data_IF_291170005009
#
_entry.id   IF_291170005009
#
_cell.length_a   1.000
_cell.length_b   1.000
_cell.length_c   1.000
_cell.angle_alpha   90.00
_cell.angle_beta   90.00
_cell.angle_gamma   90.00
#
_symmetry.space_group_name_H-M   'P 1'
#
loop_
_entity.id
_entity.type
_entity.pdbx_description
1 polymer ?
#
# COMPACT_ATOMS: atom_id res chain seq x y z
N UNK A 1 10.98 -5.36 -16.51
CA UNK A 1 9.63 -5.75 -16.60
C UNK A 1 8.71 -4.66 -16.19
N UNK A 2 8.11 -4.57 -17.40
CA UNK A 2 7.27 -3.23 -16.68
C UNK A 2 5.35 -3.13 -17.31
N UNK A 3 5.54 -4.68 -17.36
CA UNK A 3 4.14 -5.23 -17.34
C UNK A 3 2.70 -4.95 -16.84
N UNK A 4 3.04 -5.08 -15.38
CA UNK A 4 2.26 -4.98 -14.04
C UNK A 4 1.25 -3.41 -14.62
N UNK A 5 2.53 -2.52 -14.95
CA UNK A 5 1.84 -0.73 -15.10
C UNK A 5 0.25 -0.81 -16.30
N UNK A 6 0.76 -1.51 -17.32
CA UNK A 6 -0.01 -1.32 -17.78
C UNK A 6 -1.31 -2.44 -18.27
N UNK A 7 -1.90 -3.35 -17.09
CA UNK A 7 -2.28 -4.39 -17.02
C UNK A 7 -2.96 -3.89 -16.02
N UNK A 8 -2.71 -2.78 -14.81
CA UNK A 8 -3.65 -2.06 -13.77
C UNK A 8 -4.25 -0.52 -14.21
N UNK A 9 -4.51 -0.19 -15.56
CA UNK A 9 -4.30 0.78 -15.78
C UNK A 9 -4.38 2.15 -15.39
N UNK A 10 -2.89 1.88 -15.12
CA UNK A 10 -2.17 2.74 -14.47
C UNK A 10 -1.36 4.12 -15.91
N UNK A 11 -1.94 3.70 -16.83
CA UNK A 11 -1.03 4.65 -18.41
C UNK A 11 -1.90 4.36 -19.07
N UNK A 12 -2.94 5.39 -19.73
CA UNK A 12 -3.22 5.82 -21.16
C UNK A 12 -2.32 5.32 -21.60
N UNK A 13 -2.61 4.35 -22.82
CA UNK A 13 -2.01 4.19 -23.55
C UNK A 13 -1.32 5.22 -24.76
N UNK A 14 -0.08 5.18 -24.96
CA UNK A 14 0.33 6.53 -25.43
C UNK A 14 1.32 7.39 -24.75
N UNK A 15 2.07 7.27 -23.49
CA UNK A 15 2.65 8.23 -22.86
C UNK A 15 4.13 8.20 -22.79
N UNK A 16 5.12 8.85 -23.21
CA UNK A 16 6.72 8.72 -23.03
C UNK A 16 7.04 8.60 -21.87
N UNK A 17 8.53 7.50 -21.45
CA UNK A 17 8.86 7.87 -20.71
C UNK A 17 8.92 9.24 -18.93
N UNK A 18 9.29 10.43 -19.55
CA UNK A 18 8.92 11.22 -18.73
C UNK A 18 7.67 11.54 -18.50
N UNK A 19 6.12 11.74 -19.03
CA UNK A 19 4.94 11.72 -18.72
C UNK A 19 4.69 11.01 -17.81
N UNK A 20 5.43 9.57 -17.68
CA UNK A 20 4.64 8.68 -17.59
C UNK A 20 5.57 8.75 -15.69
N UNK A 21 6.72 9.30 -15.71
CA UNK A 21 7.42 9.39 -14.50
C UNK A 21 6.77 10.78 -13.88
N UNK A 22 5.70 11.51 -14.66
CA UNK A 22 5.23 12.69 -14.14
C UNK A 22 3.83 12.21 -13.47
N UNK A 23 3.33 11.69 -14.24
CA UNK A 23 1.93 10.84 -13.67
C UNK A 23 2.08 10.09 -13.01
N UNK A 24 3.32 9.31 -12.50
CA UNK A 24 3.24 8.58 -11.23
C UNK A 24 3.49 9.53 -10.26
N UNK A 25 4.36 10.60 -9.89
CA UNK A 25 4.58 11.73 -9.18
C UNK A 25 3.32 12.43 -8.95
N UNK A 26 2.34 12.49 -9.67
CA UNK A 26 1.03 12.83 -9.71
C UNK A 26 0.35 12.39 -8.82
N UNK A 27 0.10 10.90 -9.27
CA UNK A 27 -0.86 9.70 -8.16
C UNK A 27 -0.32 9.17 -6.69
N UNK A 28 0.72 9.41 -6.52
CA UNK A 28 1.13 9.60 -5.54
C UNK A 28 1.12 10.69 -4.62
N UNK A 29 1.11 12.01 -5.76
CA UNK A 29 0.43 12.95 -4.65
C UNK A 29 -0.97 12.83 -4.16
N UNK A 30 -1.70 12.40 -4.96
CA UNK A 30 -3.31 12.23 -4.78
C UNK A 30 -3.21 10.87 -3.51
N UNK A 31 -2.63 10.12 -3.77
CA UNK A 31 -2.45 8.82 -2.96
C UNK A 31 -2.18 9.86 -1.30
N UNK A 32 -1.12 10.22 -0.86
CA UNK A 32 -0.68 11.26 -0.13
C UNK A 32 -1.98 11.89 0.61
N UNK A 33 -2.40 12.48 -0.18
CA UNK A 33 -3.54 13.45 -0.17
C UNK A 33 -4.56 12.79 0.81
N UNK A 34 -5.09 11.64 0.12
CA UNK A 34 -6.49 10.70 0.39
C UNK A 34 -6.00 10.03 1.98
N UNK A 35 -4.84 9.45 2.05
CA UNK A 35 -4.22 8.82 3.00
C UNK A 35 -4.62 9.98 4.03
N UNK A 36 -3.95 11.23 4.11
CA UNK A 36 -4.01 12.55 4.70
C UNK A 36 -5.81 12.38 5.43
N UNK A 37 -6.42 12.44 4.24
CA UNK A 37 -7.54 12.69 4.69
C UNK A 37 -8.43 11.64 5.26
N UNK A 38 -8.38 10.09 5.11
CA UNK A 38 -8.84 9.13 5.57
C UNK A 38 -8.08 9.00 7.08
N UNK A 39 -7.35 9.74 7.38
CA UNK A 39 -6.84 9.49 8.71
C UNK A 39 -7.33 10.68 9.91
N UNK A 40 -7.72 11.80 8.88
CA UNK A 40 -8.15 13.14 9.09
C UNK A 40 -9.86 12.29 9.50
N UNK A 41 -10.37 11.55 9.28
CA UNK A 41 -11.66 11.34 9.06
C UNK A 41 -12.00 10.16 9.75
N UNK A 42 -11.43 9.32 10.01
CA UNK A 42 -11.51 7.78 10.99
C UNK A 42 -11.50 8.27 12.67
N UNK A 43 -12.09 7.74 13.36
CA UNK A 43 -12.19 7.99 14.00
C UNK A 43 -11.12 7.14 15.10
N UNK A 44 -10.69 7.64 15.92
CA UNK A 44 -8.60 7.19 16.46
C UNK A 44 -8.87 5.41 16.89
N UNK A 45 -10.56 5.08 17.51
CA UNK A 45 -10.68 3.88 18.09
C UNK A 45 -10.71 2.65 16.73
N UNK A 46 -11.43 3.12 15.65
CA UNK A 46 -11.89 2.89 14.47
C UNK A 46 -10.56 2.02 13.75
N UNK A 47 -9.41 3.60 13.87
CA UNK A 47 -8.62 3.54 13.20
C UNK A 47 -6.84 2.90 13.51
N UNK A 48 -7.29 2.54 15.11
CA UNK A 48 -6.28 1.43 15.92
C UNK A 48 -7.08 0.46 15.50
N UNK A 49 -7.96 -0.13 15.79
CA UNK A 49 -8.49 -1.53 15.44
C UNK A 49 -8.34 -1.60 13.83
N UNK A 50 -8.20 -1.31 13.02
CA UNK A 50 -8.13 -1.23 11.54
C UNK A 50 -6.19 -1.69 11.53
N UNK A 51 -5.72 -0.89 12.13
CA UNK A 51 -3.87 -1.21 12.29
C UNK A 51 -3.92 -2.50 13.06
N UNK A 52 -4.45 -2.70 14.18
CA UNK A 52 -4.13 -3.64 15.07
C UNK A 52 -4.27 -4.69 14.24
N UNK A 53 -5.12 -4.45 13.42
CA UNK A 53 -5.85 -6.64 12.14
C UNK A 53 -4.77 -6.29 11.50
N UNK A 54 -4.20 -5.04 10.87
CA UNK A 54 -3.18 -5.27 9.68
C UNK A 54 -1.97 -5.71 10.57
N UNK A 55 -1.80 -5.04 11.65
CA UNK A 55 -0.05 -5.46 12.09
C UNK A 55 -0.49 -6.59 12.51
N UNK A 56 -1.85 -7.22 13.00
CA UNK A 56 -1.65 -9.07 13.39
C UNK A 56 -1.42 -9.67 12.42
N UNK A 57 -1.86 -9.80 11.74
CA UNK A 57 -1.77 -10.39 9.81
C UNK A 57 -0.22 -10.39 9.40
N UNK A 58 0.06 -8.54 9.51
CA UNK A 58 1.52 -8.51 9.26
C UNK A 58 2.45 -9.43 9.42
N UNK A 59 2.04 -9.34 10.95
CA UNK A 59 3.26 -10.31 11.73
C UNK A 59 3.06 -11.41 11.66
N UNK A 60 2.29 -12.21 11.70
CA UNK A 60 1.88 -13.45 11.42
C UNK A 60 2.02 -14.30 9.83
N UNK A 61 2.14 -13.89 9.32
CA UNK A 61 2.28 -13.95 7.67
C UNK A 61 3.32 -13.33 6.83
N UNK A 62 3.87 -12.15 6.82
CA UNK A 62 5.31 -11.82 6.24
C UNK A 62 6.18 -12.55 6.22
N UNK A 63 6.63 -12.96 4.97
CA UNK A 63 8.14 -14.31 5.27
C UNK A 63 9.22 -13.24 5.92
N UNK A 64 9.66 -13.18 7.52
CA UNK A 64 10.69 -12.69 8.09
C UNK A 64 11.93 -13.23 7.39
N UNK A 65 11.89 -14.37 6.82
CA UNK A 65 13.16 -14.79 6.28
C UNK A 65 13.02 -14.08 4.26
N UNK A 66 12.33 -13.14 4.12
CA UNK A 66 12.38 -12.65 2.97
C UNK A 66 13.33 -11.19 3.51
N UNK A 67 14.32 -11.25 2.37
CA UNK A 67 15.12 -9.32 2.59
C UNK A 67 14.78 -8.18 2.68
N UNK A 68 13.81 -8.05 1.84
CA UNK A 68 12.73 -6.79 2.00
C UNK A 68 12.17 -6.77 3.10
N UNK A 69 11.67 -7.68 4.07
CA UNK A 69 10.86 -7.61 4.98
C UNK A 69 11.52 -8.59 6.54
N UNK A 70 12.56 -8.77 6.22
CA UNK A 70 13.80 -9.00 7.40
C UNK A 70 15.07 -7.71 8.20
N UNK A 71 15.13 -7.98 9.03
CA UNK A 71 15.80 -6.63 9.73
C UNK A 71 14.77 -6.47 11.16
N UNK A 72 15.91 -5.97 12.39
CA UNK A 72 15.48 -5.50 13.66
C UNK A 72 14.19 -4.72 13.60
N UNK A 73 13.07 -5.53 14.79
CA UNK A 73 11.56 -5.08 14.63
C UNK A 73 11.62 -3.53 14.74
N UNK A 74 12.04 -2.85 15.46
CA UNK A 74 12.18 -1.27 15.47
C UNK A 74 12.24 -0.29 14.04
N UNK A 75 11.09 -0.43 13.86
CA UNK A 75 11.03 1.00 13.38
C UNK A 75 11.59 0.74 11.39
N UNK A 76 11.09 -0.48 10.99
CA UNK A 76 11.73 -1.44 9.98
C UNK A 76 9.77 -0.46 8.76
N UNK A 77 10.54 0.07 8.00
CA UNK A 77 10.03 1.31 6.70
C UNK A 77 9.26 0.54 6.17
N UNK A 78 9.40 -0.51 5.63
CA UNK A 78 8.64 -1.32 4.79
C UNK A 78 7.51 -2.05 5.10
N UNK A 79 7.30 -2.18 6.26
CA UNK A 79 6.27 -2.99 7.26
C UNK A 79 5.51 -1.80 7.80
N UNK A 80 5.86 -0.47 7.71
CA UNK A 80 5.27 0.43 8.08
C UNK A 80 4.53 0.95 6.55
N UNK A 81 5.14 1.25 5.21
CA UNK A 81 4.69 0.99 4.48
C UNK A 81 3.34 0.30 4.25
N UNK A 82 3.54 -0.90 4.85
CA UNK A 82 2.79 -1.95 4.19
C UNK A 82 1.45 -1.68 5.06
N UNK A 83 1.55 -1.66 6.55
CA UNK A 83 0.76 -1.54 7.32
C UNK A 83 -0.07 -0.26 6.85
N UNK A 84 0.58 1.02 6.70
CA UNK A 84 -0.03 2.02 5.75
C UNK A 84 -1.04 2.08 4.91
N UNK A 85 -0.65 1.03 3.87
CA UNK A 85 -1.42 0.98 2.40
C UNK A 85 -2.89 0.19 2.90
N UNK A 86 -2.68 -0.54 4.04
CA UNK A 86 -3.78 -1.52 4.37
C UNK A 86 -4.62 -0.97 4.91
N UNK A 87 -3.82 -0.23 5.47
CA UNK A 87 -4.93 1.10 6.89
C UNK A 87 -5.62 1.90 5.99
N UNK A 88 -4.80 2.69 4.87
CA UNK A 88 -5.59 3.64 3.79
C UNK A 88 -6.34 2.72 3.03
N UNK A 89 -6.63 1.68 2.53
CA UNK A 89 -7.51 1.02 1.52
C UNK A 89 -8.82 0.44 2.56
N UNK A 90 -8.72 -0.36 3.74
CA UNK A 90 -9.41 -0.19 4.81
C UNK A 90 -10.53 0.94 4.75
N UNK A 91 -10.01 1.91 5.33
CA UNK A 91 -10.38 3.36 5.77
C UNK A 91 -11.07 3.69 4.40
N UNK A 92 -10.58 3.88 3.43
CA UNK A 92 -11.42 4.17 1.93
C UNK A 92 -12.74 3.02 1.71
N UNK A 93 -12.49 1.96 1.92
CA UNK A 93 -13.31 1.07 1.72
C UNK A 93 -14.27 0.32 2.75
N UNK A 94 -14.97 0.57 3.31
CA UNK A 94 -15.51 0.54 4.57
C UNK A 94 -16.53 -0.52 4.64
N UNK A 95 -16.70 -0.67 3.68
CA UNK A 95 -17.73 -2.17 3.03
C UNK A 95 -16.95 -3.50 2.77
N UNK A 96 -15.81 -3.33 2.34
CA UNK A 96 -14.90 -4.32 2.30
C UNK A 96 -13.96 -4.56 3.19
N UNK A 97 -13.58 -3.64 3.93
CA UNK A 97 -12.62 -3.68 5.32
C UNK A 97 -11.42 -3.90 5.24
N UNK A 98 -10.28 -4.28 5.77
CA UNK A 98 -9.45 -5.40 5.58
C UNK A 98 -9.97 -6.81 6.32
N UNK A 99 -9.71 -7.51 5.46
CA UNK A 99 -9.88 -8.90 5.27
C UNK A 99 -8.44 -9.84 5.52
N UNK A 100 -8.61 -11.18 6.24
CA UNK A 100 -7.14 -11.81 6.26
C UNK A 100 -6.81 -12.25 4.72
N UNK A 101 -5.43 -12.17 4.51
CA UNK A 101 -5.01 -12.18 3.19
C UNK A 101 -4.54 -11.21 2.46
N UNK A 102 -5.03 -9.76 2.38
CA UNK A 102 -4.72 -8.86 1.59
C UNK A 102 -3.23 -8.61 2.03
N UNK A 103 -2.68 -8.76 3.14
CA UNK A 103 -1.24 -8.69 3.28
C UNK A 103 -0.48 -9.45 2.40
N UNK A 104 -0.95 -11.00 2.12
CA UNK A 104 -0.67 -11.70 1.43
C UNK A 104 -0.35 -11.46 -0.25
N UNK A 105 -1.34 -10.54 -0.35
CA UNK A 105 -1.45 -9.58 -1.68
C UNK A 105 -0.41 -8.20 -1.84
N UNK A 106 -0.58 -7.76 -1.11
CA UNK A 106 -0.29 -6.18 -0.57
C UNK A 106 1.29 -6.30 -0.56
N UNK A 107 1.89 -7.24 0.12
CA UNK A 107 3.55 -7.54 0.52
C UNK A 107 4.39 -7.72 -1.08
N UNK A 108 3.90 -8.77 -2.14
CA UNK A 108 4.98 -9.35 -2.98
C UNK A 108 4.53 -7.57 -3.98
N UNK A 109 3.40 -6.60 -4.18
CA UNK A 109 3.93 -6.11 -4.53
C UNK A 109 4.42 -4.73 -4.43
N UNK A 110 4.50 -4.71 -2.77
CA UNK A 110 5.10 -3.37 -2.19
C UNK A 110 6.90 -4.05 -2.46
N UNK A 111 7.41 -4.94 -1.90
CA UNK A 111 8.65 -5.24 -2.66
C UNK A 111 8.97 -5.64 -4.38
N UNK A 112 8.09 -5.16 -4.43
CA UNK A 112 8.51 -5.08 -6.39
C UNK A 112 8.70 -3.64 -6.92
N UNK A 113 7.28 -2.99 -6.12
CA UNK A 113 7.46 -1.46 -6.42
C UNK A 113 8.31 -0.56 -5.90
N UNK A 114 8.45 -0.82 -4.52
CA UNK A 114 9.39 -0.05 -3.56
C UNK A 114 8.63 1.36 -3.39
N UNK A 115 7.92 1.00 -3.66
CA UNK A 115 6.85 2.55 -3.33
C UNK A 115 5.46 2.33 -2.92
N UNK A 116 5.30 2.79 -1.95
CA UNK A 116 3.65 2.71 -1.03
C UNK A 116 2.76 3.08 -2.02
N UNK A 117 2.75 4.16 -2.42
CA UNK A 117 1.70 4.79 -3.90
C UNK A 117 1.64 4.26 -4.65
N UNK A 118 2.79 3.60 -5.71
CA UNK A 118 2.40 2.71 -6.73
C UNK A 118 1.99 1.26 -6.15
N UNK A 119 2.78 0.79 -5.18
CA UNK A 119 1.88 -0.47 -4.64
C UNK A 119 0.28 -0.17 -3.96
N UNK A 120 -0.30 1.05 -3.91
CA UNK A 120 -1.81 1.44 -3.43
C UNK A 120 -2.46 1.03 -4.63
N UNK A 121 -2.40 1.63 -6.06
CA UNK A 121 -2.68 1.90 -6.45
C UNK A 121 -3.08 0.79 -7.65
N UNK A 122 -1.84 -0.18 -7.55
CA UNK A 122 -1.73 -1.88 -8.11
C UNK A 122 -2.85 -2.53 -6.81
N UNK A 123 -2.97 -2.34 -5.94
CA UNK A 123 -3.69 -3.03 -4.87
C UNK A 123 -5.35 -2.63 -4.93
N UNK A 124 -5.61 -1.37 -5.48
CA UNK A 124 -7.21 -0.53 -5.55
C UNK A 124 -7.81 -1.73 -6.66
#
# INVERSE_FOLDING_TARGET
QVVWRYLLNVFPAGLSGQERLAHLRHKAREYAALKALLAARAAPPELALVAAAVRKDDVVRTDRGHPYFGGPEEGHPHLAALQALLTTFALGHPRLSYCQGMSDVAAPLLAVLDDEAQAFLCFC
#
